data_IF_898365982314
#
_entry.id   IF_898365982314
#
_cell.length_a   1.000
_cell.length_b   1.000
_cell.length_c   1.000
_cell.angle_alpha   90.00
_cell.angle_beta   90.00
_cell.angle_gamma   90.00
#
_symmetry.space_group_name_H-M   'P 1'
#
loop_
_entity.id
_entity.type
_entity.pdbx_description
1 polymer ?
#
# COMPACT_ATOMS: atom_id res chain seq x y z
N UNK A 1 20.70 -23.26 -3.10
CA UNK A 1 20.22 -23.88 -1.68
C UNK A 1 18.77 -23.72 -1.96
N UNK A 2 18.03 -25.13 -1.79
CA UNK A 2 16.71 -24.44 -2.43
C UNK A 2 16.25 -23.93 -1.16
N UNK A 3 15.21 -22.96 -1.97
CA UNK A 3 14.58 -21.70 -0.88
C UNK A 3 13.17 -21.98 -0.70
N UNK A 4 12.77 -23.09 -1.65
CA UNK A 4 11.00 -23.48 -2.22
C UNK A 4 10.51 -23.65 -0.74
N UNK A 5 9.35 -22.78 -0.36
CA UNK A 5 8.70 -22.90 0.79
C UNK A 5 6.84 -23.16 0.24
N UNK A 6 6.28 -23.31 1.36
CA UNK A 6 4.62 -23.70 0.93
C UNK A 6 3.90 -22.17 1.06
N UNK A 7 3.67 -21.04 -0.50
CA UNK A 7 2.65 -20.37 -0.16
C UNK A 7 1.70 -20.40 -0.63
N UNK A 8 0.59 -19.66 -0.09
CA UNK A 8 -0.92 -19.35 -0.45
C UNK A 8 -1.35 -18.16 -0.68
N UNK A 9 -0.52 -17.29 -0.15
CA UNK A 9 -0.81 -15.71 -0.70
C UNK A 9 0.16 -15.13 -1.27
N UNK A 10 0.62 -14.08 -2.00
CA UNK A 10 0.89 -13.88 -2.51
C UNK A 10 0.45 -12.16 -2.14
N UNK A 11 1.14 -11.15 -1.89
CA UNK A 11 1.09 -9.74 -1.79
C UNK A 11 2.19 -9.11 -2.05
N UNK A 12 1.99 -8.07 -3.10
CA UNK A 12 3.00 -7.03 -3.36
C UNK A 12 2.48 -5.48 -3.27
N UNK A 13 3.63 -4.71 -3.04
CA UNK A 13 3.57 -3.57 -3.03
C UNK A 13 3.61 -3.31 -4.72
N UNK A 14 3.25 -1.90 -4.84
CA UNK A 14 3.21 -1.48 -6.24
C UNK A 14 4.41 -0.70 -6.34
N UNK A 15 4.43 0.27 -6.32
CA UNK A 15 5.13 1.74 -6.96
C UNK A 15 7.05 1.41 -6.31
N UNK A 16 8.03 0.95 -6.93
CA UNK A 16 9.13 0.70 -6.11
C UNK A 16 9.43 -0.99 -6.06
N UNK A 17 8.21 -1.38 -6.44
CA UNK A 17 8.19 -2.88 -5.99
C UNK A 17 7.91 -3.82 -7.37
N UNK A 18 6.26 -3.77 -7.46
CA UNK A 18 5.94 -4.98 -8.40
C UNK A 18 5.97 -3.85 -10.06
N UNK A 19 6.01 -2.29 -10.18
CA UNK A 19 5.88 -1.15 -10.91
C UNK A 19 7.41 -1.09 -11.13
N UNK A 20 8.03 -0.62 -12.24
CA UNK A 20 9.47 -0.40 -12.41
C UNK A 20 9.14 0.91 -12.58
N UNK A 21 10.07 1.65 -12.66
CA UNK A 21 10.08 3.20 -12.48
C UNK A 21 9.21 4.00 -13.76
N UNK A 22 9.51 3.02 -14.62
CA UNK A 22 8.25 3.48 -15.73
C UNK A 22 7.09 2.90 -15.30
N UNK A 23 5.84 3.55 -14.34
CA UNK A 23 4.68 2.72 -13.77
C UNK A 23 4.73 1.59 -14.99
N UNK A 24 5.22 0.33 -14.84
CA UNK A 24 4.32 -0.90 -15.58
C UNK A 24 4.54 -1.98 -14.99
N UNK A 25 3.71 -3.21 -15.27
CA UNK A 25 4.40 -4.53 -15.09
C UNK A 25 4.86 -5.61 -16.12
N UNK A 26 6.09 -5.38 -16.04
CA UNK A 26 6.73 -6.07 -17.05
C UNK A 26 6.21 -7.49 -17.46
N UNK A 27 6.15 -7.95 -19.18
CA UNK A 27 5.00 -9.28 -19.04
C UNK A 27 5.83 -10.39 -18.41
N UNK A 28 7.08 -10.46 -18.27
CA UNK A 28 7.95 -11.73 -17.62
C UNK A 28 7.27 -11.75 -16.17
N UNK A 29 7.02 -10.57 -15.94
CA UNK A 29 6.71 -10.52 -14.30
C UNK A 29 5.28 -10.88 -13.86
N UNK A 30 4.43 -10.18 -14.72
CA UNK A 30 2.87 -10.94 -15.24
C UNK A 30 2.61 -12.20 -15.75
N UNK A 31 3.36 -12.97 -16.13
CA UNK A 31 3.63 -14.44 -16.06
C UNK A 31 3.87 -15.32 -15.25
N UNK A 32 5.12 -14.90 -14.71
CA UNK A 32 5.38 -15.47 -13.42
C UNK A 32 3.81 -15.61 -12.49
N UNK A 33 3.33 -14.12 -12.01
CA UNK A 33 2.37 -13.70 -11.32
C UNK A 33 1.29 -15.31 -11.73
N UNK A 34 0.92 -15.30 -12.74
CA UNK A 34 -0.12 -16.11 -13.74
C UNK A 34 0.32 -17.54 -13.02
N UNK A 35 1.64 -18.23 -13.73
CA UNK A 35 1.89 -19.05 -13.58
C UNK A 35 1.71 -19.53 -11.92
N UNK A 36 2.12 -18.55 -10.90
CA UNK A 36 1.78 -18.98 -9.12
C UNK A 36 0.19 -18.99 -9.04
N UNK A 37 -1.01 -18.13 -9.77
CA UNK A 37 -2.55 -18.19 -9.70
C UNK A 37 -2.77 -19.38 -10.39
N UNK A 38 -2.05 -20.14 -11.04
CA UNK A 38 -2.47 -21.34 -11.52
C UNK A 38 -2.12 -22.68 -10.74
N UNK A 39 -1.43 -22.12 -9.99
CA UNK A 39 -0.92 -23.29 -8.84
C UNK A 39 -2.09 -23.25 -7.43
N UNK A 40 -2.67 -22.47 -7.69
CA UNK A 40 -3.75 -21.95 -6.63
C UNK A 40 -3.40 -21.04 -5.47
N UNK A 41 -2.13 -20.02 -6.10
CA UNK A 41 -2.00 -19.36 -5.24
C UNK A 41 -2.89 -18.03 -5.17
N UNK A 42 -3.31 -17.47 -3.80
CA UNK A 42 -3.91 -16.19 -4.16
C UNK A 42 -2.75 -15.10 -4.67
N UNK A 43 -3.02 -13.98 -5.27
CA UNK A 43 -2.68 -12.85 -5.24
C UNK A 43 -3.17 -11.97 -4.78
N UNK A 44 -2.58 -10.39 -4.52
CA UNK A 44 -2.46 -9.56 -3.69
C UNK A 44 -2.27 -7.92 -4.25
N UNK A 45 -2.51 -7.05 -4.68
CA UNK A 45 -2.14 -6.21 -4.14
C UNK A 45 -2.24 -5.27 -3.07
N UNK A 46 -1.11 -4.32 -2.57
CA UNK A 46 -1.12 -3.63 -1.47
C UNK A 46 -0.56 -1.95 -1.71
N UNK A 47 -1.31 -1.59 -1.96
CA UNK A 47 -0.98 -0.11 -1.94
C UNK A 47 -1.66 0.88 -0.91
N UNK A 48 -1.25 2.63 -1.15
CA UNK A 48 -1.39 3.64 -0.54
C UNK A 48 -2.36 4.22 -1.46
N UNK A 49 -2.27 3.95 -2.90
CA UNK A 49 -3.65 4.17 -3.89
C UNK A 49 -4.27 4.06 -3.75
N UNK A 50 -5.68 4.75 -4.47
CA UNK A 50 -7.22 4.77 -4.22
C UNK A 50 -7.28 3.53 -5.10
N UNK A 51 -8.56 2.89 -4.68
CA UNK A 51 -9.32 1.75 -5.22
C UNK A 51 -9.12 0.96 -6.84
N UNK A 52 -9.11 2.79 -7.36
CA UNK A 52 -9.55 2.55 -9.36
C UNK A 52 -7.96 2.71 -9.48
N UNK A 53 -7.44 3.46 -9.30
CA UNK A 53 -5.67 3.33 -9.43
C UNK A 53 -4.79 2.53 -9.33
N UNK A 54 -4.82 1.65 -8.04
CA UNK A 54 -4.01 0.22 -7.89
C UNK A 54 -4.53 -0.78 -8.92
N UNK A 55 -6.18 -0.82 -9.09
CA UNK A 55 -6.82 -1.57 -9.55
C UNK A 55 -6.13 -1.63 -11.43
N UNK A 56 -6.24 -0.72 -11.83
CA UNK A 56 -5.46 -0.04 -13.36
C UNK A 56 -4.38 -1.02 -13.87
N UNK A 57 -3.34 -1.26 -13.16
CA UNK A 57 -1.98 -1.98 -13.64
C UNK A 57 -2.48 -3.67 -13.61
N UNK A 58 -3.10 -4.15 -12.67
CA UNK A 58 -4.06 -5.45 -12.27
C UNK A 58 -4.89 -5.75 -13.82
N UNK A 59 -5.72 -4.69 -14.25
CA UNK A 59 -6.51 -5.25 -15.20
C UNK A 59 -5.63 -4.91 -16.51
N UNK A 60 -4.84 -3.94 -16.69
CA UNK A 60 -3.83 -3.99 -18.16
C UNK A 60 -3.04 -5.40 -17.62
N UNK A 61 -2.75 -5.49 -17.13
CA UNK A 61 -1.68 -6.78 -16.99
C UNK A 61 -2.07 -8.24 -16.77
N UNK A 62 -3.84 -8.22 -17.11
CA UNK A 62 -4.87 -9.19 -16.66
C UNK A 62 -4.66 -10.19 -15.58
N UNK A 63 -4.11 -9.83 -14.32
CA UNK A 63 -3.95 -10.62 -13.26
C UNK A 63 -5.08 -10.65 -12.82
N UNK A 64 -5.62 -12.40 -11.85
CA UNK A 64 -6.49 -12.37 -11.30
C UNK A 64 -6.02 -11.59 -9.76
N UNK A 65 -5.99 -10.30 -9.15
CA UNK A 65 -5.77 -10.39 -7.80
C UNK A 65 -6.48 -9.41 -7.13
N UNK A 66 -6.36 -9.59 -5.98
CA UNK A 66 -7.08 -9.03 -4.84
C UNK A 66 -6.66 -7.52 -4.91
N UNK A 67 -7.31 -6.10 -4.36
CA UNK A 67 -6.71 -5.42 -4.33
C UNK A 67 -7.11 -4.90 -3.04
N UNK A 68 -5.96 -4.39 -2.45
CA UNK A 68 -5.30 -4.25 -0.91
C UNK A 68 -5.07 -2.22 -1.19
N UNK A 69 -6.22 -1.62 -0.67
CA UNK A 69 -6.01 -0.05 -1.42
C UNK A 69 -5.93 0.86 -0.05
N UNK A 70 -5.02 2.10 -0.24
CA UNK A 70 -5.27 3.17 0.51
C UNK A 70 -4.70 2.92 1.95
N UNK A 71 -3.70 1.81 2.11
CA UNK A 71 -2.72 1.42 3.07
C UNK A 71 -3.68 0.56 3.62
N UNK A 72 -4.03 -0.21 3.04
CA UNK A 72 -4.94 -1.40 3.76
C UNK A 72 -6.35 -1.08 4.80
N UNK A 73 -7.02 0.11 4.11
CA UNK A 73 -8.02 0.61 4.77
C UNK A 73 -9.28 0.34 3.05
N UNK A 74 -8.76 0.00 2.80
CA UNK A 74 -9.90 -0.63 1.30
C UNK A 74 -9.75 -2.02 0.95
N UNK A 75 -10.44 -3.30 0.94
CA UNK A 75 -10.04 -4.33 -0.12
C UNK A 75 -11.32 -4.43 -0.85
N UNK A 76 -10.86 -5.14 -2.08
CA UNK A 76 -11.78 -5.50 -3.37
C UNK A 76 -11.18 -7.17 -3.47
N UNK A 77 -12.23 -7.62 -4.05
CA UNK A 77 -11.93 -9.08 -3.91
C UNK A 77 -11.17 -9.29 -5.46
N UNK A 78 -11.44 -8.40 -6.65
CA UNK A 78 -11.10 -8.34 -8.24
C UNK A 78 -10.87 -6.75 -7.93
N UNK A 79 -9.74 -6.32 -9.56
CA UNK A 79 -10.03 -5.02 -9.82
C UNK A 79 -11.16 -4.41 -10.38
N UNK A 80 -11.34 -3.42 -9.81
CA UNK A 80 -12.53 -2.60 -10.24
C UNK A 80 -13.58 -3.24 -9.77
N UNK A 81 -13.42 -4.45 -9.44
CA UNK A 81 -14.95 -4.81 -8.63
C UNK A 81 -15.52 -4.51 -7.25
N UNK A 82 -16.38 -4.89 -6.66
CA UNK A 82 -17.19 -4.18 -5.55
C UNK A 82 -16.21 -4.18 -4.13
N UNK A 83 -16.11 -3.13 -3.50
CA UNK A 83 -15.76 -3.26 -2.18
C UNK A 83 -16.06 -4.63 -1.44
N UNK A 84 -14.98 -4.93 -0.58
CA UNK A 84 -15.45 -6.14 0.39
C UNK A 84 -15.46 -5.69 1.72
N UNK A 85 -14.22 -4.54 1.74
CA UNK A 85 -14.31 -4.57 3.23
C UNK A 85 -13.71 -2.85 3.18
N UNK A 86 -13.87 -2.28 3.64
CA UNK A 86 -13.75 -0.76 4.75
C UNK A 86 -13.43 -0.84 6.26
N UNK A 87 -12.08 -0.20 6.21
CA UNK A 87 -11.66 0.11 7.85
C UNK A 87 -11.66 1.55 7.69
N UNK A 88 -12.56 1.92 8.54
CA UNK A 88 -12.78 4.05 8.50
C UNK A 88 -12.02 3.96 10.36
N UNK A 89 -11.13 4.83 9.93
CA UNK A 89 -11.10 5.90 11.16
C UNK A 89 -11.67 6.48 11.86
N UNK A 90 -11.97 6.02 12.99
CA UNK A 90 -13.19 6.50 13.86
C UNK A 90 -13.04 7.88 14.27
N UNK A 91 -14.86 8.41 13.49
CA UNK A 91 -14.63 10.05 13.53
C UNK A 91 -14.08 10.99 15.20
N UNK A 92 -14.05 10.20 16.31
CA UNK A 92 -13.47 10.93 17.14
C UNK A 92 -12.26 11.05 16.62
N UNK A 93 -11.20 9.90 16.38
CA UNK A 93 -10.25 10.14 16.44
C UNK A 93 -9.69 10.97 14.67
N UNK A 94 -10.52 11.01 13.48
CA UNK A 94 -10.32 11.62 12.51
C UNK A 94 -10.39 13.71 12.94
N UNK A 95 -11.66 13.70 13.76
CA UNK A 95 -11.60 15.20 14.46
C UNK A 95 -10.38 15.42 15.27
N UNK A 96 -9.74 14.79 16.23
CA UNK A 96 -8.58 15.22 16.86
C UNK A 96 -7.57 15.05 15.99
N UNK A 97 -7.41 14.43 15.02
CA UNK A 97 -6.21 14.30 13.75
C UNK A 97 -6.55 15.84 13.47
N UNK A 98 -7.74 16.46 12.31
CA UNK A 98 -7.48 17.52 11.61
C UNK A 98 -7.45 18.42 12.47
N UNK A 99 -8.50 18.73 13.56
CA UNK A 99 -8.10 19.98 14.75
C UNK A 99 -6.69 20.09 15.16
N UNK A 100 -5.52 19.54 15.41
CA UNK A 100 -4.10 19.17 15.71
C UNK A 100 -3.96 19.75 14.25
N UNK A 101 -3.74 19.43 13.52
CA UNK A 101 -3.43 19.89 11.84
C UNK A 101 -3.74 20.99 11.55
N UNK A 102 -4.81 21.62 11.83
CA UNK A 102 -5.52 22.83 12.03
C UNK A 102 -4.53 24.11 12.57
N UNK A 103 -4.46 23.74 14.09
CA UNK A 103 -3.54 24.29 14.91
C UNK A 103 -1.98 24.55 14.43
N UNK A 104 -1.77 23.38 13.80
CA UNK A 104 -0.58 23.53 12.90
C UNK A 104 -0.50 24.31 11.76
N UNK A 105 -1.18 24.44 11.36
CA UNK A 105 -1.60 24.92 9.70
C UNK A 105 -0.96 24.40 8.53
N UNK A 106 -0.97 22.77 8.86
CA UNK A 106 -0.71 22.15 7.88
C UNK A 106 -1.42 21.90 6.48
N UNK A 107 -0.86 21.76 5.27
CA UNK A 107 -1.39 20.76 4.77
C UNK A 107 -1.94 19.60 4.97
N UNK A 108 -3.31 19.06 4.09
CA UNK A 108 -3.85 17.70 4.72
C UNK A 108 -4.72 17.17 3.71
N UNK A 109 -4.96 16.17 3.59
CA UNK A 109 -6.39 15.84 2.56
C UNK A 109 -6.92 14.31 3.68
N UNK A 110 -8.06 14.79 3.70
CA UNK A 110 -9.38 13.39 4.66
C UNK A 110 -9.79 12.73 3.17
N UNK A 111 -9.49 11.24 3.14
CA UNK A 111 -10.02 10.41 1.83
C UNK A 111 -11.01 9.57 2.51
N UNK A 112 -11.95 9.58 1.75
CA UNK A 112 -13.01 8.59 1.91
C UNK A 112 -12.42 7.49 1.06
N UNK A 113 -13.38 6.25 0.08
CA UNK A 113 -13.74 5.25 -0.87
C UNK A 113 -13.55 6.15 -1.84
N UNK A 114 -14.17 7.17 -2.43
CA UNK A 114 -14.80 7.22 -3.36
C UNK A 114 -14.34 8.71 -3.52
N UNK A 115 -14.02 9.49 -2.52
CA UNK A 115 -13.70 11.06 -2.65
C UNK A 115 -12.78 11.23 -1.80
N UNK A 116 -12.29 12.70 -2.21
CA UNK A 116 -10.79 13.24 -1.20
C UNK A 116 -11.29 14.25 -0.93
N UNK A 117 -11.00 15.00 0.47
CA UNK A 117 -11.47 16.88 0.73
C UNK A 117 -9.98 17.52 1.10
N UNK A 118 -9.36 18.30 0.19
CA UNK A 118 -7.96 18.52 0.78
C UNK A 118 -8.12 20.11 1.49
N UNK A 119 -7.72 20.81 2.58
CA UNK A 119 -7.16 21.99 3.81
C UNK A 119 -7.39 22.76 2.11
N UNK A 120 -8.00 23.84 2.40
CA UNK A 120 -8.42 25.19 1.40
C UNK A 120 -7.07 25.49 0.99
N UNK A 121 -5.87 25.70 1.62
CA UNK A 121 -4.81 25.81 0.91
C UNK A 121 -3.37 25.28 0.46
N UNK A 122 -4.25 23.95 -0.14
CA UNK A 122 -3.50 22.51 -0.44
C UNK A 122 -3.43 23.17 -1.78
N UNK A 123 -2.24 23.50 -2.93
CA UNK A 123 -2.12 23.57 -4.27
C UNK A 123 -2.97 22.23 -5.22
N UNK A 124 -4.07 22.74 -6.14
CA UNK A 124 -4.26 21.42 -6.79
C UNK A 124 -2.84 20.89 -7.17
N UNK A 125 -1.95 21.29 -7.62
CA UNK A 125 -0.91 20.00 -8.50
C UNK A 125 -0.24 19.27 -7.26
N UNK A 126 -0.46 19.73 -6.00
CA UNK A 126 -0.38 18.67 -4.99
C UNK A 126 -1.44 17.38 -4.81
N UNK A 127 -2.37 17.85 -4.79
CA UNK A 127 -3.84 17.18 -4.15
C UNK A 127 -3.67 16.23 -5.88
N UNK A 128 -3.40 16.64 -6.80
CA UNK A 128 -2.96 15.91 -8.62
C UNK A 128 -2.09 14.64 -7.78
N UNK A 129 -1.16 14.70 -7.35
CA UNK A 129 0.10 13.87 -6.65
C UNK A 129 -0.91 13.07 -6.23
N UNK A 130 -1.67 13.50 -5.26
CA UNK A 130 -1.93 13.18 -3.74
C UNK A 130 -2.79 11.74 -4.51
N UNK A 131 -3.86 12.17 -5.25
CA UNK A 131 -4.96 11.22 -6.39
C UNK A 131 -4.60 10.71 -7.33
N UNK A 132 -3.40 10.64 -7.73
CA UNK A 132 -2.58 10.46 -8.78
C UNK A 132 -2.96 10.99 -10.43
N UNK A 133 -2.18 10.65 -10.98
CA UNK A 133 -2.46 11.13 -12.38
C UNK A 133 -3.04 10.35 -13.11
N UNK A 134 -3.89 9.14 -12.42
CA UNK A 134 -4.41 8.36 -13.29
C UNK A 134 -5.36 8.19 -13.29
N UNK A 135 -6.47 8.92 -12.57
CA UNK A 135 -8.07 9.05 -12.18
C UNK A 135 -8.68 9.21 -13.15
N UNK A 136 -8.27 9.81 -14.51
CA UNK A 136 -8.66 10.01 -15.81
C UNK A 136 -8.28 8.91 -16.53
N UNK A 137 -7.42 7.93 -16.55
CA UNK A 137 -7.03 7.03 -17.12
C UNK A 137 -8.04 5.64 -16.90
N UNK A 138 -8.22 5.18 -15.83
CA UNK A 138 -8.98 3.95 -15.29
C UNK A 138 -10.64 4.31 -15.51
N UNK A 139 -11.24 5.27 -16.04
CA UNK A 139 -12.38 5.91 -15.70
C UNK A 139 -13.03 6.13 -13.89
N UNK A 140 -12.06 6.68 -13.19
CA UNK A 140 -12.23 6.62 -11.83
C UNK A 140 -13.29 6.70 -11.08
N UNK A 141 -13.94 7.13 -10.28
CA UNK A 141 -15.02 7.42 -9.81
C UNK A 141 -14.68 8.33 -8.06
N UNK A 142 -13.68 8.49 -8.21
CA UNK A 142 -13.21 9.52 -7.20
C UNK A 142 -13.26 11.02 -7.31
N UNK A 143 -14.20 11.66 -6.36
CA UNK A 143 -14.35 12.94 -6.51
C UNK A 143 -13.58 13.66 -5.65
N UNK A 144 -12.62 15.03 -6.19
CA UNK A 144 -12.22 15.49 -5.06
C UNK A 144 -13.22 17.03 -4.69
N UNK A 145 -12.89 17.38 -3.66
CA UNK A 145 -13.60 18.82 -2.97
C UNK A 145 -12.13 19.43 -2.39
N UNK A 146 -12.68 20.49 -1.88
CA UNK A 146 -11.84 21.48 -0.86
C UNK A 146 -12.86 21.75 0.68
N UNK A 147 -12.17 21.87 1.47
CA UNK A 147 -12.70 21.34 2.86
C UNK A 147 -13.86 22.16 3.14
N UNK A 148 -14.21 23.43 2.54
CA UNK A 148 -15.52 24.32 2.28
C UNK A 148 -16.40 23.83 1.63
N UNK A 149 -16.20 22.38 0.74
CA UNK A 149 -17.08 21.91 0.13
C UNK A 149 -17.54 20.66 0.70
N UNK A 150 -17.40 19.75 1.46
CA UNK A 150 -17.83 18.74 2.65
C UNK A 150 -16.75 17.67 3.05
N UNK A 151 -15.55 18.35 3.86
CA UNK A 151 -15.26 17.80 4.63
C UNK A 151 -16.00 17.14 6.18
N UNK A 152 -17.02 17.42 6.03
CA UNK A 152 -17.91 16.86 7.15
C UNK A 152 -18.68 15.94 6.83
N UNK A 153 -18.84 15.58 5.55
CA UNK A 153 -19.27 14.51 4.97
C UNK A 153 -18.43 13.48 5.06
N UNK A 154 -16.74 13.06 4.54
CA UNK A 154 -15.25 12.63 4.19
C UNK A 154 -15.21 12.08 5.81
N UNK A 155 -15.42 13.13 6.95
CA UNK A 155 -14.69 12.67 8.42
C UNK A 155 -15.86 11.23 8.44
N UNK A 156 -16.97 11.10 8.25
CA UNK A 156 -18.01 9.78 8.88
C UNK A 156 -17.44 8.20 7.90
N UNK A 157 -16.68 9.01 7.19
CA UNK A 157 -16.40 7.72 6.11
C UNK A 157 -14.65 7.89 5.77
N UNK A 158 -14.24 8.40 6.44
CA UNK A 158 -12.68 8.21 6.55
C UNK A 158 -12.05 7.32 6.46
N UNK A 159 -10.92 6.74 5.73
CA UNK A 159 -10.35 5.55 5.31
C UNK A 159 -8.95 6.39 5.71
N UNK A 160 -8.23 7.22 5.68
CA UNK A 160 -6.90 7.94 5.52
C UNK A 160 -6.56 9.45 5.60
N UNK A 161 -5.74 10.02 6.37
CA UNK A 161 -5.42 11.12 6.05
C UNK A 161 -3.86 11.59 5.88
N UNK A 162 -3.67 12.50 4.92
CA UNK A 162 -2.37 12.24 4.65
C UNK A 162 -1.62 13.74 4.20
N UNK A 163 -1.20 13.77 5.27
CA UNK A 163 -0.35 15.37 5.85
C UNK A 163 0.95 15.59 5.15
N UNK A 164 1.17 16.91 4.13
CA UNK A 164 2.28 17.62 3.38
C UNK A 164 2.88 18.50 4.45
N UNK A 165 4.08 18.03 4.54
CA UNK A 165 4.93 19.35 5.07
C UNK A 165 6.79 19.09 4.93
N UNK A 166 7.35 20.56 3.75
CA UNK A 166 8.92 20.17 4.49
C UNK A 166 9.74 20.73 6.17
N UNK A 167 9.02 20.59 6.70
CA UNK A 167 9.26 21.19 8.43
C UNK A 167 8.76 19.36 8.98
N UNK A 168 10.32 18.86 8.79
CA UNK A 168 10.45 17.51 8.68
C UNK A 168 10.01 17.30 10.54
N UNK A 169 10.89 18.07 11.62
CA UNK A 169 10.41 18.04 12.92
C UNK A 169 8.78 18.22 13.55
N UNK A 170 8.04 18.60 12.73
CA UNK A 170 6.48 18.88 13.10
C UNK A 170 6.52 17.68 12.09
N UNK A 171 6.42 16.39 10.83
CA UNK A 171 6.15 15.45 10.78
C UNK A 171 6.33 14.56 11.99
N UNK A 172 7.23 14.68 12.65
CA UNK A 172 7.79 13.90 13.51
C UNK A 172 6.98 14.07 15.08
N UNK A 173 6.52 15.26 14.97
CA UNK A 173 5.55 15.61 16.17
C UNK A 173 4.31 15.04 16.20
N UNK A 174 3.63 15.27 14.76
CA UNK A 174 2.76 15.04 14.46
C UNK A 174 2.35 13.39 14.68
N UNK A 175 3.53 12.65 14.40
CA UNK A 175 3.94 11.04 14.66
C UNK A 175 3.85 10.74 15.87
N UNK A 176 4.20 11.23 16.41
CA UNK A 176 4.22 11.05 17.90
C UNK A 176 2.99 11.41 18.74
N UNK A 177 2.25 12.21 17.94
CA UNK A 177 0.81 12.68 18.55
C UNK A 177 0.05 11.41 18.08
N UNK A 178 -0.13 11.12 17.04
CA UNK A 178 -0.78 9.99 16.56
C UNK A 178 -0.11 8.75 17.52
N UNK A 179 0.43 8.45 17.40
CA UNK A 179 0.59 7.09 18.23
C UNK A 179 0.48 7.35 19.69
N UNK A 180 0.60 8.46 20.37
CA UNK A 180 0.66 8.53 21.36
C UNK A 180 -1.34 9.07 22.13
N UNK A 181 -2.08 9.53 20.86
CA UNK A 181 -3.43 10.30 21.11
C UNK A 181 -4.18 9.48 20.43
N UNK A 182 -3.92 8.37 19.34
CA UNK A 182 -5.23 7.79 18.08
C UNK A 182 -4.47 6.38 18.15
N UNK A 183 -4.76 5.68 19.12
CA UNK A 183 -4.52 4.46 19.40
C UNK A 183 -5.21 3.48 17.94
N UNK A 184 -6.49 3.98 17.93
CA UNK A 184 -7.12 2.86 16.69
C UNK A 184 -6.19 3.68 15.43
N UNK A 185 -5.51 4.24 15.14
CA UNK A 185 -4.63 4.83 13.73
C UNK A 185 -3.10 4.31 13.92
N UNK A 186 -2.77 3.69 12.42
CA UNK A 186 -1.24 3.71 12.75
C UNK A 186 -0.55 4.53 11.52
N UNK A 187 0.68 5.25 11.96
CA UNK A 187 1.17 6.01 11.03
C UNK A 187 2.35 5.51 9.71
N UNK A 188 2.43 6.07 8.60
CA UNK A 188 3.31 5.40 7.61
C UNK A 188 4.02 6.63 7.02
N UNK A 189 3.93 6.53 5.94
CA UNK A 189 5.19 7.12 5.21
C UNK A 189 5.24 6.62 3.75
N UNK A 190 5.03 7.60 2.74
CA UNK A 190 5.67 6.94 1.10
C UNK A 190 6.61 7.87 0.57
N UNK A 191 6.37 8.75 1.23
CA UNK A 191 7.81 10.38 1.05
C UNK A 191 8.18 10.58 1.78
N UNK A 192 9.65 11.64 1.89
CA UNK A 192 10.16 11.99 2.80
C UNK A 192 9.66 12.99 3.50
N UNK A 193 8.64 13.99 2.69
CA UNK A 193 7.72 15.13 3.16
C UNK A 193 6.37 14.78 3.75
N UNK A 194 6.07 13.34 3.60
CA UNK A 194 4.35 12.91 4.47
C UNK A 194 4.39 12.39 5.00
N UNK A 195 3.40 12.32 5.96
CA UNK A 195 3.01 11.12 6.79
C UNK A 195 1.43 10.87 6.27
N UNK A 196 1.19 9.63 6.48
CA UNK A 196 0.05 8.83 6.26
C UNK A 196 -0.96 8.34 7.48
N UNK A 197 -2.08 8.86 7.55
CA UNK A 197 -2.42 7.84 8.89
C UNK A 197 -3.65 7.24 8.11
N UNK A 198 -3.67 6.08 8.91
CA UNK A 198 -4.31 5.05 8.37
C UNK A 198 -5.17 3.86 9.73
N UNK A 199 -5.98 3.09 9.44
CA UNK A 199 -6.72 2.35 10.56
C UNK A 199 -5.83 1.27 10.10
N UNK A 200 -5.39 0.30 11.17
CA UNK A 200 -4.66 -1.00 11.39
C UNK A 200 -4.90 -1.67 10.69
N UNK A 201 -4.11 -2.60 9.96
CA UNK A 201 -3.86 -3.24 8.68
C UNK A 201 -5.20 -4.45 8.63
N UNK A 202 -4.92 -4.45 6.78
CA UNK A 202 -5.79 -4.85 6.20
C UNK A 202 -5.33 -6.68 5.76
N UNK A 203 -3.84 -6.61 5.01
CA UNK A 203 -3.23 -7.94 4.64
C UNK A 203 -3.73 -9.20 6.07
N UNK A 204 -3.36 -8.89 7.22
CA UNK A 204 -4.09 -9.79 8.48
C UNK A 204 -5.40 -10.48 7.92
N UNK A 205 -6.35 -8.86 7.63
CA UNK A 205 -7.95 -9.33 7.95
C UNK A 205 -8.26 -10.06 6.04
N UNK A 206 -7.59 -9.90 5.02
CA UNK A 206 -7.88 -10.63 3.65
C UNK A 206 -7.30 -12.20 4.45
N UNK A 207 -6.07 -12.54 4.72
CA UNK A 207 -5.61 -13.96 4.84
C UNK A 207 -6.41 -14.91 5.98
N UNK A 208 -6.93 -14.46 6.99
CA UNK A 208 -8.11 -14.41 7.70
C UNK A 208 -9.48 -14.49 6.82
N UNK A 209 -9.54 -14.11 6.07
CA UNK A 209 -10.77 -13.99 5.32
C UNK A 209 -10.39 -15.25 4.34
N UNK A 210 -9.17 -15.76 3.84
CA UNK A 210 -9.53 -16.82 2.89
C UNK A 210 -9.14 -17.97 3.37
N UNK A 211 -8.78 -17.92 4.97
CA UNK A 211 -8.23 -19.24 6.05
C UNK A 211 -7.02 -19.65 5.56
N UNK A 212 -5.63 -18.86 5.22
CA UNK A 212 -4.52 -18.26 5.02
C UNK A 212 -3.71 -18.27 5.71
N UNK A 213 -2.90 -19.13 6.92
CA UNK A 213 -2.01 -18.81 7.85
C UNK A 213 -1.17 -17.78 7.37
N UNK A 214 -0.70 -16.70 8.10
CA UNK A 214 0.23 -15.69 7.86
C UNK A 214 1.81 -16.64 7.43
N UNK A 215 2.04 -17.60 8.03
CA UNK A 215 3.42 -18.05 7.85
C UNK A 215 3.56 -18.77 6.14
N UNK A 216 2.05 -19.11 5.46
CA UNK A 216 2.28 -18.88 4.14
C UNK A 216 1.68 -18.03 3.29
N UNK A 217 1.83 -16.83 3.67
CA UNK A 217 1.89 -15.31 3.35
C UNK A 217 3.06 -15.25 2.77
N UNK A 218 3.35 -14.73 1.32
CA UNK A 218 4.77 -13.67 0.89
C UNK A 218 4.54 -12.97 0.52
N UNK A 219 5.45 -11.69 0.94
CA UNK A 219 5.16 -9.99 0.86
C UNK A 219 6.34 -9.32 -0.11
N UNK A 220 6.46 -8.88 -0.69
CA UNK A 220 7.19 -7.58 -1.31
C UNK A 220 6.94 -6.57 -0.89
N UNK A 221 8.02 -5.42 -0.69
CA UNK A 221 8.01 -4.19 -0.30
C UNK A 221 9.62 -3.43 -0.15
N UNK A 222 9.42 -2.38 -0.17
CA UNK A 222 10.56 -1.52 -0.38
C UNK A 222 10.64 -0.22 0.06
N UNK A 223 9.57 0.14 1.21
CA UNK A 223 9.45 1.58 1.49
C UNK A 223 8.88 1.21 2.97
N UNK A 224 8.90 2.16 3.52
CA UNK A 224 8.48 2.03 5.07
C UNK A 224 7.23 2.17 5.42
N UNK A 225 5.94 2.43 4.22
CA UNK A 225 4.75 1.82 4.51
C UNK A 225 4.74 0.26 4.43
N UNK A 226 5.71 -0.56 3.74
CA UNK A 226 5.42 -2.20 3.88
C UNK A 226 5.87 -2.54 5.02
N UNK A 227 6.66 -1.57 6.25
CA UNK A 227 7.11 -2.63 7.14
C UNK A 227 6.06 -3.47 7.96
N UNK A 228 4.95 -3.15 8.07
CA UNK A 228 4.15 -3.35 9.04
C UNK A 228 3.53 -4.87 8.05
N UNK A 229 2.92 -4.66 6.65
CA UNK A 229 2.63 -6.31 6.14
C UNK A 229 4.54 -6.81 6.04
N UNK A 230 5.53 -6.37 5.95
CA UNK A 230 6.81 -7.65 6.02
C UNK A 230 6.58 -8.37 7.52
N UNK A 231 7.07 -7.65 8.13
CA UNK A 231 6.45 -7.91 9.90
C UNK A 231 5.91 -9.30 10.11
N UNK A 232 4.87 -8.90 9.60
CA UNK A 232 3.01 -10.26 9.59
C UNK A 232 3.49 -11.19 8.61
N UNK A 233 4.02 -10.95 7.52
CA UNK A 233 4.25 -12.17 6.49
C UNK A 233 5.23 -13.33 7.47
N UNK A 234 5.06 -14.61 6.91
CA UNK A 234 6.08 -15.55 7.02
C UNK A 234 7.16 -15.99 6.32
N UNK A 235 6.65 -15.20 4.72
CA UNK A 235 7.74 -14.68 3.89
C UNK A 235 8.08 -13.41 3.26
N UNK A 236 8.75 -12.39 3.74
CA UNK A 236 8.96 -11.20 3.36
C UNK A 236 10.00 -11.16 2.49
N UNK A 237 9.98 -10.13 1.73
CA UNK A 237 11.28 -10.15 0.58
C UNK A 237 11.22 -8.42 0.64
N UNK A 238 12.38 -8.12 1.13
CA UNK A 238 12.65 -6.76 0.45
C UNK A 238 13.27 -6.51 -0.66
N UNK A 239 12.81 -5.53 -1.58
CA UNK A 239 13.57 -5.33 -2.84
C UNK A 239 14.97 -4.55 -2.93
N UNK A 240 15.85 -4.83 -4.25
CA UNK A 240 17.17 -4.94 -4.16
C UNK A 240 17.05 -3.07 -4.00
N UNK A 241 16.34 -2.37 -4.44
CA UNK A 241 16.18 -0.99 -4.04
C UNK A 241 15.34 -0.41 -3.04
N UNK A 242 15.15 -1.56 -2.10
CA UNK A 242 14.73 -1.12 -0.73
C UNK A 242 15.42 -0.54 0.28
N UNK A 243 15.08 0.18 0.88
CA UNK A 243 15.88 1.44 1.96
C UNK A 243 16.00 0.11 2.96
N UNK A 244 17.40 0.81 3.93
CA UNK A 244 18.30 -0.19 5.10
C UNK A 244 16.82 -0.23 6.31
N UNK A 245 15.80 0.51 6.28
CA UNK A 245 14.82 -0.40 7.45
C UNK A 245 14.20 -1.39 7.10
N UNK A 246 13.51 -1.29 5.30
CA UNK A 246 12.75 -2.50 5.08
C UNK A 246 13.93 -4.00 4.75
N UNK A 247 14.91 -3.20 4.06
CA UNK A 247 16.06 -4.77 4.22
C UNK A 247 15.94 -5.43 5.55
N UNK A 248 16.50 -4.76 6.27
CA UNK A 248 16.66 -5.01 7.77
C UNK A 248 15.67 -5.85 8.49
N UNK A 249 14.07 -5.69 8.04
CA UNK A 249 12.88 -6.07 8.58
C UNK A 249 12.41 -7.60 7.81
N UNK A 250 13.24 -7.60 6.27
CA UNK A 250 12.52 -8.52 5.34
C UNK A 250 13.70 -9.84 5.89
N UNK A 251 13.25 -11.12 5.63
CA UNK A 251 13.86 -12.18 5.77
C UNK A 251 14.62 -12.89 4.37
N UNK A 252 13.91 -12.35 3.29
CA UNK A 252 14.84 -12.26 1.91
C UNK A 252 15.19 -10.82 1.37
N UNK A 253 15.93 -11.28 0.18
CA UNK A 253 16.47 -9.56 -0.47
C UNK A 253 16.08 -10.66 -1.95
N UNK A 254 16.10 -9.76 -2.90
CA UNK A 254 15.62 -9.98 -4.10
C UNK A 254 16.54 -8.92 -4.97
N UNK A 255 16.28 -8.69 -6.22
CA UNK A 255 16.64 -7.87 -7.41
C UNK A 255 15.62 -6.43 -7.03
N UNK A 256 16.23 -5.39 -7.89
CA UNK A 256 15.57 -4.06 -7.74
C UNK A 256 13.83 -4.65 -8.67
N UNK A 257 13.06 -3.55 -8.67
CA UNK A 257 12.02 -2.98 -9.46
C UNK A 257 12.28 -3.68 -10.89
N UNK A 258 13.25 -2.42 -11.27
CA UNK A 258 13.73 -2.99 -12.87
C UNK A 258 14.36 -4.18 -13.73
N UNK A 259 14.90 -5.15 -12.32
CA UNK A 259 15.49 -6.08 -12.67
C UNK A 259 14.25 -7.12 -12.21
N UNK A 260 12.95 -7.27 -12.17
CA UNK A 260 11.81 -7.85 -11.98
C UNK A 260 12.32 -8.68 -10.88
N UNK A 261 12.14 -8.31 -9.69
CA UNK A 261 12.89 -8.44 -8.25
C UNK A 261 11.73 -9.35 -7.81
N UNK A 262 10.57 -9.41 -7.99
CA UNK A 262 8.98 -9.74 -7.43
C UNK A 262 9.04 -11.04 -8.88
N UNK A 263 9.41 -11.24 -9.46
CA UNK A 263 9.55 -12.46 -10.46
C UNK A 263 10.75 -13.47 -10.10
N UNK A 264 11.73 -12.67 -9.62
CA UNK A 264 13.13 -13.56 -9.34
C UNK A 264 12.49 -14.18 -8.09
N UNK A 265 12.53 -13.67 -6.70
CA UNK A 265 11.73 -13.92 -6.16
C UNK A 265 10.85 -15.33 -5.81
N UNK A 266 10.00 -15.02 -7.09
CA UNK A 266 8.49 -16.26 -7.01
C UNK A 266 9.44 -16.99 -7.47
N UNK A 267 9.91 -16.68 -8.46
CA UNK A 267 10.75 -17.92 -9.08
C UNK A 267 11.41 -19.06 -7.98
N UNK A 268 12.25 -18.76 -7.30
CA UNK A 268 13.40 -18.81 -6.25
C UNK A 268 12.41 -19.86 -5.06
N UNK A 269 11.77 -19.26 -4.16
CA UNK A 269 10.89 -19.48 -3.44
C UNK A 269 9.97 -19.85 -3.50
N UNK A 270 8.85 -19.97 -4.52
CA UNK A 270 7.78 -20.69 -4.97
C UNK A 270 7.96 -22.19 -6.07
N UNK A 271 8.99 -21.71 -6.87
CA UNK A 271 9.40 -22.83 -8.51
C UNK A 271 10.20 -23.53 -7.66
N UNK A 272 11.23 -22.99 -6.17
CA UNK A 272 12.10 -23.77 -6.51
C UNK A 272 13.73 -23.67 -7.76
N UNK A 273 13.37 -22.77 -8.43
CA UNK A 273 13.99 -22.36 -9.29
C UNK A 273 15.33 -21.51 -8.98
N UNK A 274 16.50 -21.91 -9.10
CA UNK A 274 18.24 -21.30 -8.91
C UNK A 274 18.14 -19.90 -9.45
N UNK A 275 17.59 -19.15 -9.04
CA UNK A 275 17.70 -17.65 -9.36
C UNK A 275 19.02 -16.85 -8.40
N UNK A 276 19.88 -16.39 -9.64
CA UNK A 276 20.88 -15.10 -8.85
C UNK A 276 20.30 -13.95 -8.60
N UNK A 277 20.75 -13.78 -6.76
CA UNK A 277 20.21 -12.57 -6.64
C UNK A 277 19.37 -12.69 -5.79
N UNK A 278 18.60 -13.87 -5.28
CA UNK A 278 17.82 -13.82 -4.60
C UNK A 278 18.64 -14.39 -3.46
N UNK A 279 18.27 -13.96 -2.02
CA UNK A 279 19.03 -14.49 -0.74
C UNK A 279 18.62 -14.43 0.50
N UNK A 280 18.41 -15.44 0.76
CA UNK A 280 17.77 -15.99 2.64
C UNK A 280 18.77 -14.96 3.72
N UNK A 281 18.13 -14.31 4.11
CA UNK A 281 19.02 -13.51 5.42
C UNK A 281 19.02 -14.54 6.86
N UNK A 282 20.24 -14.61 7.20
CA UNK A 282 20.37 -14.95 8.58
C UNK A 282 19.40 -14.62 9.52
#
# INVERSE_FOLDING_TARGET
MNLQMPIRLIATDMDGTLLTDEPLILPETADVLRRAAEKGIVLSLASGRLPDDASFFAVDAKLPMHVIALNGAVTLVKPLGDVQEVHHLPQPTVHRITARLDEANVQYAVFGVHEVVASDDMPLSRAQVVIGTFLNRAGGRTAFRNRKQGIDAVIQDCVKVVVFSQNLPLLDDLRAFVRDRCPDADVTSSWWDNIEIVPRSALQALAKSLNIPMDEVMVFGDSDNDLSMLKAAGVSVAMGNANECVRASARFETLTNDAQGVAAAIRAIVFGEDVPGVIRKR
#
